data_IF_159031328442
#
_entry.id   IF_159031328442
#
_cell.length_a   1.000
_cell.length_b   1.000
_cell.length_c   1.000
_cell.angle_alpha   90.00
_cell.angle_beta   90.00
_cell.angle_gamma   90.00
#
_symmetry.space_group_name_H-M   'P 1'
#
loop_
_entity.id
_entity.type
_entity.pdbx_description
1 polymer ?
#
# COMPACT_ATOMS: atom_id res chain seq x y z
N UNK A 1 25.75 1.40 3.31
CA UNK A 1 24.78 0.59 2.19
C UNK A 1 23.44 0.51 2.71
N UNK A 2 22.47 1.35 2.28
CA UNK A 2 20.86 1.49 2.38
C UNK A 2 20.65 1.22 1.22
N UNK A 3 20.58 -0.23 0.99
CA UNK A 3 19.53 -0.61 0.62
C UNK A 3 17.91 -0.45 1.10
N UNK A 4 17.49 0.75 0.35
CA UNK A 4 16.28 1.30 0.16
C UNK A 4 15.14 -0.10 -0.43
N UNK A 5 14.70 -1.04 0.73
CA UNK A 5 13.51 -2.11 0.30
C UNK A 5 12.20 -1.28 -0.75
N UNK A 6 12.28 -2.08 -1.78
CA UNK A 6 11.11 -1.51 -2.83
C UNK A 6 9.61 -1.48 -1.73
N UNK A 7 8.77 0.19 -2.02
CA UNK A 7 8.19 0.98 -1.32
C UNK A 7 6.97 -0.54 -1.72
N UNK A 8 5.67 -0.67 -1.17
CA UNK A 8 4.98 -1.27 -1.24
C UNK A 8 3.82 -0.48 -1.62
N UNK A 9 3.23 -0.10 -2.74
CA UNK A 9 2.39 0.91 -3.20
C UNK A 9 0.77 -0.07 -3.49
N UNK A 10 0.34 0.72 -2.65
CA UNK A 10 -1.31 0.43 -2.75
C UNK A 10 -2.07 1.43 -3.36
N UNK A 11 -3.10 1.22 -4.29
CA UNK A 11 -3.95 2.19 -5.07
C UNK A 11 -5.08 1.58 -4.73
N UNK A 12 -5.92 2.78 -4.61
CA UNK A 12 -7.45 3.32 -4.16
C UNK A 12 -7.90 4.13 -5.17
N UNK A 13 -9.10 3.39 -5.87
CA UNK A 13 -9.95 3.82 -6.37
C UNK A 13 -10.82 4.94 -5.99
N UNK A 14 -11.24 5.72 -7.05
CA UNK A 14 -12.32 6.93 -6.28
C UNK A 14 -13.83 6.17 -5.72
N UNK A 15 -13.90 4.66 -5.69
CA UNK A 15 -15.06 4.25 -5.08
C UNK A 15 -14.78 3.57 -4.02
N UNK A 16 -13.22 3.87 -3.55
CA UNK A 16 -12.71 2.71 -2.16
C UNK A 16 -13.49 3.59 -1.04
N UNK A 17 -14.04 2.87 -0.19
CA UNK A 17 -15.32 3.54 1.05
C UNK A 17 -13.73 3.60 2.18
N UNK A 18 -14.25 4.13 3.05
CA UNK A 18 -13.63 4.51 4.65
C UNK A 18 -13.54 2.94 5.12
N UNK A 19 -14.35 2.36 5.02
CA UNK A 19 -14.08 0.95 5.60
C UNK A 19 -12.78 0.18 4.79
N UNK A 20 -12.68 -0.25 3.70
CA UNK A 20 -11.79 -0.53 3.14
C UNK A 20 -10.86 -0.16 2.99
N UNK A 21 -10.44 0.99 3.51
CA UNK A 21 -9.01 2.11 4.20
C UNK A 21 -8.93 1.52 5.69
N UNK A 22 -10.25 1.51 6.12
CA UNK A 22 -9.90 0.71 7.83
C UNK A 22 -9.48 -0.76 7.49
N UNK A 23 -9.86 -1.44 6.50
CA UNK A 23 -9.30 -2.93 6.22
C UNK A 23 -7.90 -3.09 5.76
N UNK A 24 -7.76 -2.02 5.04
CA UNK A 24 -6.30 -2.20 4.67
C UNK A 24 -4.95 -1.59 5.68
N UNK A 25 -5.65 -0.76 6.56
CA UNK A 25 -4.80 -0.54 7.23
C UNK A 25 -4.68 -1.14 9.02
N UNK A 26 -5.49 -2.22 8.89
CA UNK A 26 -5.36 -3.45 9.76
C UNK A 26 -4.34 -4.47 9.11
N UNK A 27 -5.07 -4.48 8.06
CA UNK A 27 -3.86 -5.72 7.24
C UNK A 27 -2.26 -5.21 7.41
N UNK A 28 -2.19 -3.81 7.13
CA UNK A 28 -0.67 -3.01 7.25
C UNK A 28 -0.26 -3.43 8.88
N UNK A 29 -1.09 -2.99 10.02
CA UNK A 29 -0.86 -3.46 11.28
C UNK A 29 -0.62 -4.42 11.58
N UNK A 30 -0.78 -5.84 11.07
CA UNK A 30 -0.81 -6.90 11.43
C UNK A 30 0.67 -7.45 11.00
N UNK A 31 1.24 -6.68 9.70
CA UNK A 31 2.44 -7.42 9.73
C UNK A 31 3.64 -6.16 9.55
N UNK A 32 4.18 -5.72 10.96
CA UNK A 32 5.10 -4.85 11.02
C UNK A 32 6.38 -5.43 10.44
N UNK A 33 6.86 -4.32 9.95
CA UNK A 33 8.19 -4.38 9.25
C UNK A 33 9.12 -3.45 8.74
N UNK A 34 9.93 -3.41 8.02
CA UNK A 34 10.97 -2.37 6.95
C UNK A 34 10.87 -1.70 5.72
N UNK A 35 9.36 -2.12 5.46
CA UNK A 35 8.88 -1.80 4.13
C UNK A 35 7.78 -0.49 4.03
N UNK A 36 8.52 0.71 3.12
CA UNK A 36 7.95 1.85 3.51
C UNK A 36 6.41 1.72 2.45
N UNK A 37 5.27 2.25 2.95
CA UNK A 37 4.38 2.09 2.07
C UNK A 37 3.35 3.55 1.71
N UNK A 38 3.51 3.06 0.54
CA UNK A 38 2.86 4.91 -0.28
C UNK A 38 0.94 4.08 -0.47
N UNK A 39 0.39 5.25 -0.44
CA UNK A 39 -1.18 5.10 -0.84
C UNK A 39 -1.35 6.30 -2.09
N UNK A 40 -1.70 5.55 -3.19
CA UNK A 40 -2.22 6.11 -3.93
C UNK A 40 -3.74 5.89 -4.07
N UNK A 41 -4.22 7.40 -4.21
CA UNK A 41 -5.92 7.97 -4.38
C UNK A 41 -6.29 7.97 -5.43
N UNK A 42 -6.74 7.27 -6.42
CA UNK A 42 -7.43 7.94 -7.70
C UNK A 42 -8.40 9.25 -7.28
N UNK A 43 -8.58 9.76 -8.56
CA UNK A 43 -9.14 11.48 -8.09
C UNK A 43 -10.10 11.39 -9.58
N UNK A 44 -11.26 11.54 -9.31
CA UNK A 44 -12.16 11.68 -10.07
C UNK A 44 -11.21 13.38 -11.78
N UNK A 45 -10.59 13.49 -11.34
CA UNK A 45 -9.92 14.34 -12.50
C UNK A 45 -9.05 13.55 -13.35
N UNK A 46 -8.40 12.25 -13.09
CA UNK A 46 -7.87 11.06 -13.43
C UNK A 46 -6.29 11.24 -13.36
N UNK A 47 -5.92 12.37 -12.33
CA UNK A 47 -4.67 12.03 -11.38
C UNK A 47 -4.81 11.07 -10.24
N UNK A 48 -3.88 11.08 -9.58
CA UNK A 48 -3.62 10.39 -8.31
C UNK A 48 -3.06 10.98 -7.21
N UNK A 49 -3.49 11.05 -5.83
CA UNK A 49 -2.54 11.42 -4.74
C UNK A 49 -1.83 10.36 -4.13
N UNK A 50 -0.69 10.92 -4.28
CA UNK A 50 0.13 10.02 -3.49
C UNK A 50 0.57 10.13 -2.06
N UNK A 51 0.38 9.35 -1.57
CA UNK A 51 0.76 9.91 0.07
C UNK A 51 1.50 8.38 0.81
N UNK A 52 2.42 9.12 1.56
CA UNK A 52 3.80 8.39 2.59
C UNK A 52 2.68 7.58 3.84
N UNK A 53 2.53 6.40 3.84
CA UNK A 53 1.86 5.73 5.18
C UNK A 53 2.78 6.38 6.42
N UNK A 54 3.92 6.84 5.98
CA UNK A 54 4.77 6.93 7.59
C UNK A 54 5.51 6.40 8.16
N UNK A 55 6.23 6.57 8.73
CA UNK A 55 7.60 5.50 9.23
C UNK A 55 6.88 4.51 9.99
N UNK A 56 5.38 4.67 10.23
CA UNK A 56 5.02 4.05 11.92
C UNK A 56 4.18 2.59 10.84
N UNK A 57 3.49 2.67 9.01
CA UNK A 57 3.10 1.79 9.07
C UNK A 57 4.34 1.20 7.89
N UNK A 58 5.20 0.66 8.41
CA UNK A 58 6.18 -0.05 7.74
C UNK A 58 6.20 -1.33 7.96
N UNK A 59 6.20 -1.97 6.88
CA UNK A 59 5.61 -3.60 6.61
C UNK A 59 6.34 -4.46 6.18
N UNK A 60 6.16 -5.67 6.52
CA UNK A 60 7.07 -7.08 5.61
C UNK A 60 5.98 -7.57 4.64
N UNK A 61 6.70 -7.13 3.48
CA UNK A 61 6.18 -7.81 2.34
C UNK A 61 6.01 -9.59 2.72
N UNK A 62 4.72 -10.39 3.44
CA UNK A 62 4.67 -11.29 3.01
C UNK A 62 4.19 -11.98 1.93
N UNK A 63 4.38 -13.39 1.32
CA UNK A 63 3.17 -13.83 0.61
C UNK A 63 1.75 -13.95 1.09
N UNK A 64 1.83 -13.91 2.10
CA UNK A 64 -0.24 -13.84 3.23
C UNK A 64 -0.47 -12.51 3.24
N UNK A 65 0.61 -11.63 2.90
CA UNK A 65 0.58 -10.21 2.96
C UNK A 65 -0.24 -9.47 1.28
N UNK A 66 0.60 -10.02 0.97
CA UNK A 66 0.59 -9.77 -0.74
C UNK A 66 -1.12 -9.87 -1.02
N UNK A 67 -1.76 -11.73 -0.79
CA UNK A 67 -2.63 -11.72 -1.00
C UNK A 67 -4.02 -11.61 -0.57
N UNK A 68 -3.53 -10.99 0.68
CA UNK A 68 -4.36 -9.90 1.42
C UNK A 68 -4.86 -8.34 1.06
N UNK A 69 -3.30 -7.84 0.26
CA UNK A 69 -3.48 -6.84 -0.07
C UNK A 69 -3.46 -6.47 -1.94
N UNK A 70 -4.02 -7.90 -2.61
CA UNK A 70 -3.66 -8.08 -3.89
C UNK A 70 -4.73 -7.53 -4.54
N UNK A 71 -5.93 -6.89 -4.00
CA UNK A 71 -7.03 -5.63 -4.83
C UNK A 71 -6.60 -4.39 -4.82
N UNK A 72 -5.45 -4.07 -3.99
CA UNK A 72 -4.84 -3.09 -3.54
C UNK A 72 -3.48 -2.56 -4.22
N UNK A 73 -2.50 -3.99 -4.08
CA UNK A 73 -1.42 -3.74 -4.46
C UNK A 73 -0.89 -3.64 -5.57
N UNK A 74 -0.20 -2.46 -6.10
CA UNK A 74 0.06 -2.00 -7.32
C UNK A 74 1.56 -3.01 -7.50
N UNK A 75 1.21 -4.27 -8.15
CA UNK A 75 2.34 -5.29 -8.58
C UNK A 75 3.77 -4.26 -9.59
N UNK A 76 5.02 -3.63 -9.07
CA UNK A 76 5.26 -3.33 -10.53
C UNK A 76 5.77 -3.90 -11.22
N UNK A 77 4.99 -4.10 -12.35
CA UNK A 77 5.04 -5.07 -13.94
C UNK A 77 6.83 -5.16 -13.84
N UNK A 78 7.52 -6.28 -13.59
CA UNK A 78 8.93 -6.47 -14.12
C UNK A 78 8.65 -6.20 -15.38
N UNK A 79 9.03 -5.31 -15.96
CA UNK A 79 9.81 -5.22 -17.18
C UNK A 79 10.49 -6.04 -17.94
#
# INVERSE_FOLDING_TARGET
DSSEQPTVLLQFSTATTGDELRQVREILVSSPGRRPVQLLFDRRDGSSLRLDAGVELRVNLTHELEEKLSRWLVTPKLQ
#
